data_IF_403023053182
#
_entry.id   IF_403023053182
#
_cell.length_a   1.000
_cell.length_b   1.000
_cell.length_c   1.000
_cell.angle_alpha   90.00
_cell.angle_beta   90.00
_cell.angle_gamma   90.00
#
_symmetry.space_group_name_H-M   'P 1'
#
loop_
_entity.id
_entity.type
_entity.pdbx_description
1 polymer ?
#
# COMPACT_ATOMS: atom_id res chain seq x y z
N UNK A 1 -4.33 30.79 -57.99
CA UNK A 1 -4.95 32.12 -57.23
C UNK A 1 -6.44 32.01 -57.20
N UNK A 2 -7.10 31.76 -55.76
CA UNK A 2 -8.10 31.90 -55.50
C UNK A 2 -8.52 31.95 -54.21
N UNK A 3 -7.83 32.47 -53.42
CA UNK A 3 -7.46 33.19 -51.93
C UNK A 3 -8.92 34.00 -51.86
N UNK A 4 -10.16 33.46 -52.29
CA UNK A 4 -11.44 34.15 -52.10
C UNK A 4 -11.55 34.75 -50.49
N UNK A 5 -11.07 35.95 -50.14
CA UNK A 5 -11.15 36.45 -49.09
C UNK A 5 -12.49 36.53 -48.17
N UNK A 6 -12.17 35.11 -47.26
CA UNK A 6 -13.59 34.83 -46.11
C UNK A 6 -14.31 35.54 -45.77
N UNK A 7 -15.61 35.42 -46.14
CA UNK A 7 -16.72 36.34 -45.57
C UNK A 7 -16.26 36.75 -43.83
N UNK A 8 -16.53 37.64 -43.60
CA UNK A 8 -16.35 37.92 -42.35
C UNK A 8 -17.44 36.89 -41.44
N UNK A 9 -18.53 36.15 -41.96
CA UNK A 9 -19.55 35.41 -41.71
C UNK A 9 -18.79 33.93 -41.61
N UNK A 10 -17.57 33.36 -42.56
CA UNK A 10 -17.05 32.43 -43.03
C UNK A 10 -15.70 32.59 -41.97
N UNK A 11 -15.55 33.96 -41.61
CA UNK A 11 -14.35 33.58 -40.72
C UNK A 11 -15.00 33.43 -38.90
N UNK A 12 -16.05 33.76 -38.44
CA UNK A 12 -16.81 33.98 -37.55
C UNK A 12 -17.18 32.08 -37.26
N UNK A 13 -17.49 31.61 -38.36
CA UNK A 13 -17.98 29.89 -38.50
C UNK A 13 -16.75 29.44 -38.04
N UNK A 14 -15.27 29.92 -38.64
CA UNK A 14 -14.49 29.13 -38.51
C UNK A 14 -13.43 29.17 -37.22
N UNK A 15 -13.88 30.01 -36.69
CA UNK A 15 -13.20 30.79 -35.37
C UNK A 15 -14.31 29.71 -34.41
N UNK A 16 -15.43 29.58 -34.57
CA UNK A 16 -16.32 29.15 -33.75
C UNK A 16 -16.17 27.15 -34.11
N UNK A 17 -15.69 27.05 -34.80
CA UNK A 17 -15.63 25.66 -35.07
C UNK A 17 -14.03 25.44 -34.38
N UNK A 18 -13.01 26.00 -34.31
CA UNK A 18 -11.76 25.81 -33.86
C UNK A 18 -12.09 25.98 -32.41
N UNK A 19 -13.18 26.62 -32.13
CA UNK A 19 -13.04 26.62 -30.37
C UNK A 19 -13.77 25.84 -29.79
N UNK A 20 -14.80 25.13 -30.91
CA UNK A 20 -15.30 23.65 -30.41
C UNK A 20 -14.95 22.62 -30.38
N UNK A 21 -14.28 22.74 -31.34
CA UNK A 21 -13.34 21.32 -31.59
C UNK A 21 -12.16 21.65 -30.36
N UNK A 22 -11.50 23.08 -29.92
CA UNK A 22 -10.99 22.98 -28.79
C UNK A 22 -11.25 22.49 -27.65
N UNK A 23 -12.80 22.87 -27.62
CA UNK A 23 -13.50 22.31 -26.22
C UNK A 23 -13.88 20.77 -25.86
N UNK A 24 -14.16 20.39 -26.85
CA UNK A 24 -13.87 18.77 -27.32
C UNK A 24 -12.85 18.18 -26.69
N UNK A 25 -11.78 18.50 -27.68
CA UNK A 25 -10.35 18.21 -27.41
C UNK A 25 -10.04 18.10 -25.72
N UNK A 26 -10.41 19.32 -25.50
CA UNK A 26 -9.70 19.61 -23.72
C UNK A 26 -10.47 18.46 -23.09
N UNK A 27 -11.78 18.61 -23.40
CA UNK A 27 -12.47 17.77 -22.07
C UNK A 27 -12.40 15.73 -22.46
N UNK A 28 -12.19 15.69 -21.10
CA UNK A 28 -11.89 14.44 -20.86
C UNK A 28 -13.33 13.14 -21.25
N UNK A 29 -12.86 12.03 -22.18
CA UNK A 29 -14.30 11.59 -22.71
C UNK A 29 -14.98 10.73 -21.09
N UNK A 30 -16.36 11.11 -21.41
CA UNK A 30 -16.92 10.56 -20.44
C UNK A 30 -16.47 8.62 -19.86
N UNK A 31 -16.33 7.93 -20.84
CA UNK A 31 -15.96 6.33 -20.85
C UNK A 31 -14.65 6.28 -20.16
N UNK A 32 -13.73 7.02 -19.88
CA UNK A 32 -12.28 7.14 -19.35
C UNK A 32 -12.98 7.44 -17.90
N UNK A 33 -13.62 8.74 -17.80
CA UNK A 33 -13.86 8.94 -16.18
C UNK A 33 -14.53 7.76 -15.32
N UNK A 34 -15.64 6.92 -16.60
CA UNK A 34 -16.54 5.76 -16.11
C UNK A 34 -15.37 4.98 -15.36
N UNK A 35 -14.33 4.51 -16.18
CA UNK A 35 -13.22 3.60 -16.57
C UNK A 35 -12.66 3.75 -14.88
N UNK A 36 -12.42 5.22 -14.52
CA UNK A 36 -11.68 5.30 -13.15
C UNK A 36 -12.26 5.19 -11.73
N UNK A 37 -13.55 5.34 -11.96
CA UNK A 37 -14.66 4.93 -11.64
C UNK A 37 -14.77 3.73 -10.98
N UNK A 38 -14.91 3.04 -11.85
CA UNK A 38 -15.31 1.58 -11.51
C UNK A 38 -13.94 1.04 -11.15
N UNK A 39 -12.93 1.19 -11.20
CA UNK A 39 -11.62 1.25 -10.43
C UNK A 39 -11.61 1.73 -9.06
N UNK A 40 -12.08 2.10 -9.24
CA UNK A 40 -12.04 3.25 -7.28
C UNK A 40 -12.82 1.89 -7.18
N UNK A 41 -14.28 1.70 -7.37
CA UNK A 41 -14.61 0.89 -6.84
C UNK A 41 -14.66 -0.35 -6.92
N UNK A 42 -13.43 -0.92 -7.47
CA UNK A 42 -12.74 -2.56 -7.06
C UNK A 42 -11.84 -2.08 -6.70
N UNK A 43 -10.86 -1.03 -6.47
CA UNK A 43 -10.08 -1.14 -5.52
C UNK A 43 -10.57 -0.48 -4.03
N UNK A 44 -11.36 -0.53 -3.68
CA UNK A 44 -12.26 -0.12 -2.14
C UNK A 44 -13.00 -1.44 -1.84
N UNK A 45 -13.69 -2.16 -3.52
CA UNK A 45 -13.93 -3.68 -2.44
C UNK A 45 -12.19 -4.84 -2.03
N UNK A 46 -11.84 -4.41 -2.86
CA UNK A 46 -10.35 -5.11 -2.54
C UNK A 46 -10.16 -4.97 -0.83
N UNK A 47 -10.01 -3.61 -1.14
CA UNK A 47 -9.02 -2.98 0.51
C UNK A 47 -10.17 -3.57 1.29
N UNK A 48 -11.26 -3.35 1.43
CA UNK A 48 -12.77 -3.86 2.19
C UNK A 48 -12.12 -5.54 2.49
N UNK A 49 -11.96 -6.25 1.44
CA UNK A 49 -12.04 -8.09 1.73
C UNK A 49 -10.33 -7.71 2.50
N UNK A 50 -9.50 -7.41 1.88
CA UNK A 50 -8.53 -7.44 2.58
C UNK A 50 -7.91 -6.99 4.24
N UNK A 51 -9.05 -6.24 4.68
CA UNK A 51 -9.03 -5.52 5.70
C UNK A 51 -9.45 -6.88 6.59
N UNK A 52 -10.83 -7.31 6.46
CA UNK A 52 -11.18 -8.69 6.83
C UNK A 52 -10.76 -9.62 7.30
N UNK A 53 -10.03 -9.97 6.21
CA UNK A 53 -8.51 -11.02 6.64
C UNK A 53 -7.60 -11.27 7.09
N UNK A 54 -7.41 -9.28 7.35
CA UNK A 54 -6.54 -9.08 8.30
C UNK A 54 -7.31 -9.35 9.59
N UNK A 55 -8.64 -8.60 10.28
CA UNK A 55 -9.27 -8.74 11.07
C UNK A 55 -9.67 -10.46 11.31
N UNK A 56 -9.60 -11.27 10.68
CA UNK A 56 -9.85 -12.48 10.47
C UNK A 56 -8.52 -13.20 11.16
N UNK A 57 -7.45 -12.80 10.89
CA UNK A 57 -6.01 -13.05 11.31
C UNK A 57 -6.19 -13.15 12.99
N UNK A 58 -5.93 -11.39 12.95
CA UNK A 58 -5.90 -11.00 14.60
C UNK A 58 -6.88 -11.83 15.46
N UNK A 59 -8.20 -12.04 15.27
CA UNK A 59 -9.00 -12.65 15.65
C UNK A 59 -8.80 -14.33 15.88
N UNK A 60 -8.30 -15.12 15.51
CA UNK A 60 -8.04 -16.67 14.95
C UNK A 60 -6.72 -16.39 16.44
N UNK A 61 -5.48 -15.31 16.23
CA UNK A 61 -4.46 -15.75 17.05
C UNK A 61 -4.69 -15.49 18.62
N UNK A 62 -6.08 -14.11 18.44
CA UNK A 62 -6.58 -13.99 19.83
C UNK A 62 -7.20 -15.17 20.86
N UNK A 63 -8.00 -16.32 19.96
CA UNK A 63 -8.76 -17.33 19.90
C UNK A 63 -7.83 -18.26 20.27
N UNK A 64 -6.61 -18.34 19.66
CA UNK A 64 -5.73 -19.80 19.74
C UNK A 64 -4.40 -19.44 21.25
N UNK A 65 -3.64 -18.59 20.23
CA UNK A 65 -2.47 -18.67 20.31
C UNK A 65 -2.14 -17.93 21.61
N UNK A 66 -2.52 -16.73 21.84
CA UNK A 66 -2.69 -15.86 22.97
C UNK A 66 -3.43 -16.84 24.06
N UNK A 67 -4.31 -17.16 23.95
CA UNK A 67 -4.84 -18.10 25.21
C UNK A 67 -4.14 -19.35 25.55
N UNK A 68 -3.31 -20.20 24.45
CA UNK A 68 -2.41 -21.56 24.59
C UNK A 68 -1.08 -21.13 25.44
N UNK A 69 -0.39 -20.32 24.71
CA UNK A 69 0.74 -19.35 25.28
C UNK A 69 1.17 -18.04 24.99
N UNK A 70 0.46 -17.50 26.26
CA UNK A 70 0.40 -16.42 26.76
C UNK A 70 1.66 -15.14 26.65
N UNK A 71 2.64 -15.51 27.55
CA UNK A 71 4.11 -15.64 27.79
C UNK A 71 4.78 -15.20 26.41
N UNK A 72 4.35 -15.98 25.03
CA UNK A 72 5.24 -15.86 23.77
C UNK A 72 4.45 -15.46 23.02
N UNK A 73 2.80 -15.01 22.99
CA UNK A 73 1.87 -14.70 21.99
C UNK A 73 2.14 -13.33 22.09
N UNK A 74 1.99 -12.97 23.47
CA UNK A 74 1.78 -11.32 23.30
C UNK A 74 2.85 -10.10 23.14
N UNK A 75 4.34 -10.47 22.90
CA UNK A 75 5.38 -9.85 22.16
C UNK A 75 5.12 -10.12 20.86
N UNK A 76 4.63 -10.89 20.17
CA UNK A 76 4.46 -10.79 18.57
C UNK A 76 3.12 -9.86 18.34
N UNK A 77 2.07 -10.50 19.16
CA UNK A 77 0.91 -9.66 18.79
C UNK A 77 0.87 -7.97 18.83
N UNK A 78 1.73 -7.81 19.79
CA UNK A 78 2.00 -6.35 20.30
C UNK A 78 2.47 -5.83 19.07
N UNK A 79 3.69 -6.52 18.48
CA UNK A 79 4.36 -6.19 17.22
C UNK A 79 3.33 -5.65 16.21
N UNK A 80 2.39 -6.98 15.83
CA UNK A 80 1.48 -6.89 14.43
C UNK A 80 0.47 -5.94 15.08
N UNK A 81 -0.10 -5.38 16.13
CA UNK A 81 -0.54 -4.66 16.52
C UNK A 81 -0.12 -2.73 16.10
N UNK A 82 1.22 -2.79 16.62
CA UNK A 82 1.94 -1.35 15.73
C UNK A 82 2.01 -1.37 14.31
N UNK A 83 2.14 -2.52 13.96
CA UNK A 83 1.79 -2.26 12.29
C UNK A 83 0.69 -2.18 11.62
N UNK A 84 -0.73 -2.25 12.24
CA UNK A 84 -1.87 -1.57 12.08
C UNK A 84 -1.89 -0.47 12.61
N UNK A 85 -1.60 0.09 13.68
CA UNK A 85 -1.52 1.42 14.05
C UNK A 85 -0.78 1.95 12.93
N UNK A 86 0.16 1.70 12.45
CA UNK A 86 1.00 2.77 11.49
C UNK A 86 0.24 2.65 10.10
N UNK A 87 -0.39 1.54 9.79
CA UNK A 87 -1.06 1.59 8.74
C UNK A 87 -2.42 2.68 8.65
N UNK A 88 -3.22 2.01 9.98
CA UNK A 88 -4.60 3.07 10.25
C UNK A 88 -3.91 4.81 10.05
N UNK A 89 -3.13 4.79 10.83
CA UNK A 89 -2.48 6.64 11.02
C UNK A 89 -2.38 7.47 8.97
N UNK A 90 -1.62 6.13 8.19
CA UNK A 90 -1.87 6.64 7.30
C UNK A 90 -3.01 6.47 6.30
N UNK A 91 -3.80 5.42 6.36
CA UNK A 91 -5.32 5.62 5.88
C UNK A 91 -5.86 6.46 6.02
N UNK A 92 -5.72 6.76 7.60
CA UNK A 92 -6.74 7.95 7.72
C UNK A 92 -6.33 9.41 7.25
N UNK A 93 -5.18 9.35 7.06
CA UNK A 93 -4.36 10.77 6.39
C UNK A 93 -4.99 10.46 4.91
N UNK A 94 -4.63 9.81 4.12
CA UNK A 94 -4.88 9.56 2.87
C UNK A 94 -6.58 9.26 2.67
N UNK A 95 -7.88 8.96 3.27
CA UNK A 95 -9.10 9.48 3.51
C UNK A 95 -8.98 11.08 3.88
N UNK A 96 -8.84 11.78 4.62
CA UNK A 96 -8.78 13.04 4.79
C UNK A 96 -8.14 13.56 3.15
N UNK A 97 -7.50 13.28 2.92
CA UNK A 97 -7.31 14.00 1.56
C UNK A 97 -8.16 13.76 0.31
N UNK A 98 -8.65 12.53 0.39
CA UNK A 98 -10.06 12.14 -0.39
C UNK A 98 -11.32 12.93 -0.18
N UNK A 99 -11.56 12.73 1.63
CA UNK A 99 -12.76 13.57 1.21
C UNK A 99 -12.60 15.43 0.94
N UNK A 100 -10.94 15.45 1.53
CA UNK A 100 -11.28 17.34 0.65
C UNK A 100 -11.27 17.70 -0.53
N UNK A 101 -10.30 16.63 -1.40
CA UNK A 101 -10.77 16.27 -3.06
C UNK A 101 -11.68 16.60 -3.08
N UNK A 102 -12.98 15.32 -2.65
CA UNK A 102 -14.31 15.30 -2.99
C UNK A 102 -15.29 16.97 -2.41
N UNK A 103 -15.01 17.39 -1.10
CA UNK A 103 -15.49 18.46 -0.77
C UNK A 103 -15.17 19.71 -1.85
N UNK A 104 -14.22 19.81 -2.57
CA UNK A 104 -13.76 21.00 -3.45
C UNK A 104 -14.32 20.66 -4.85
N UNK A 105 -14.45 19.43 -5.26
CA UNK A 105 -15.54 18.78 -5.98
C UNK A 105 -16.69 18.87 -6.49
N UNK A 106 -17.63 19.72 -4.91
CA UNK A 106 -18.69 19.96 -5.04
C UNK A 106 -19.41 18.87 -4.22
N UNK A 107 -18.89 17.84 -4.18
CA UNK A 107 -19.50 16.15 -3.34
C UNK A 107 -20.14 15.45 -4.32
N UNK A 108 -20.65 14.93 -3.83
CA UNK A 108 -21.09 13.31 -5.41
C UNK A 108 -22.96 13.56 -5.44
N UNK A 109 -23.07 13.52 -6.62
CA UNK A 109 -24.12 13.95 -7.07
C UNK A 109 -25.06 12.54 -6.72
N UNK A 110 -26.05 12.29 -5.83
CA UNK A 110 -26.58 11.28 -6.00
C UNK A 110 -27.78 10.64 -6.83
N UNK A 111 -27.77 11.59 -7.93
CA UNK A 111 -28.46 10.81 -8.72
C UNK A 111 -27.36 10.45 -9.82
N UNK A 112 -26.27 10.19 -9.77
CA UNK A 112 -25.22 9.79 -10.91
C UNK A 112 -24.46 9.07 -9.83
N UNK A 113 -24.60 8.76 -8.74
CA UNK A 113 -23.45 7.86 -7.81
C UNK A 113 -22.31 8.56 -8.22
N UNK A 114 -21.63 9.82 -8.73
CA UNK A 114 -20.60 10.11 -9.14
C UNK A 114 -19.89 11.62 -8.49
N UNK A 115 -18.82 11.98 -8.23
CA UNK A 115 -18.51 13.35 -7.75
C UNK A 115 -19.00 14.29 -9.43
N UNK A 116 -19.67 15.74 -8.91
CA UNK A 116 -20.16 16.66 -9.54
C UNK A 116 -19.30 16.97 -10.76
N UNK A 117 -17.90 17.15 -10.35
CA UNK A 117 -16.83 17.96 -10.74
C UNK A 117 -15.81 16.53 -11.31
N UNK A 118 -15.85 15.67 -11.48
CA UNK A 118 -15.30 14.65 -11.77
C UNK A 118 -13.93 14.68 -12.75
N UNK A 119 -14.48 15.47 -14.07
CA UNK A 119 -13.58 15.74 -15.28
C UNK A 119 -12.51 17.24 -14.13
N UNK A 120 -12.69 17.70 -13.42
CA UNK A 120 -11.90 18.55 -13.22
C UNK A 120 -10.70 18.73 -13.10
N UNK A 121 -9.81 19.47 -13.82
CA UNK A 121 -8.32 19.46 -14.19
C UNK A 121 -7.17 20.45 -12.77
N UNK A 122 -8.27 20.98 -12.30
CA UNK A 122 -7.08 22.51 -11.08
C UNK A 122 -7.38 21.55 -9.99
N UNK A 123 -8.72 21.38 -9.64
CA UNK A 123 -9.08 21.08 -8.11
C UNK A 123 -7.31 19.98 -7.21
N UNK A 124 -7.13 18.95 -8.08
CA UNK A 124 -5.95 17.77 -7.77
C UNK A 124 -4.24 18.90 -7.80
N UNK A 125 -4.44 19.45 -9.00
CA UNK A 125 -3.01 19.97 -9.06
C UNK A 125 -2.95 21.40 -7.86
N UNK A 126 -3.76 22.19 -7.68
CA UNK A 126 -4.06 23.19 -6.92
C UNK A 126 -3.53 22.23 -5.58
N UNK A 127 -4.48 21.55 -4.60
CA UNK A 127 -4.47 20.91 -3.43
C UNK A 127 -2.96 20.28 -3.29
N UNK A 128 -2.79 19.33 -4.20
CA UNK A 128 -1.44 18.09 -4.24
C UNK A 128 -0.03 19.01 -4.35
N UNK A 129 -0.52 19.25 -5.55
CA UNK A 129 1.22 19.82 -5.98
C UNK A 129 1.58 21.63 -5.49
N UNK A 130 0.61 22.51 -5.79
CA UNK A 130 0.83 23.86 -5.18
C UNK A 130 0.65 23.61 -4.07
N UNK A 131 -0.24 23.54 -2.97
CA UNK A 131 -0.26 23.14 -1.48
C UNK A 131 0.66 22.32 -0.87
N UNK A 132 1.42 21.78 -1.64
CA UNK A 132 2.54 20.83 -1.13
C UNK A 132 1.75 19.65 -0.57
N UNK A 133 0.58 19.45 -0.45
CA UNK A 133 0.31 17.97 0.55
C UNK A 133 0.42 16.49 -0.04
N UNK A 134 0.32 16.93 -1.47
CA UNK A 134 0.95 15.49 -2.51
C UNK A 134 2.83 15.59 -1.54
N UNK A 135 3.80 16.24 -1.86
CA UNK A 135 4.78 16.21 -0.81
C UNK A 135 4.59 15.16 0.48
N UNK A 136 3.67 15.95 1.04
CA UNK A 136 3.55 15.30 3.02
C UNK A 136 3.30 13.79 2.26
N UNK A 137 2.16 13.57 1.50
CA UNK A 137 1.72 12.56 1.58
C UNK A 137 3.17 11.49 0.92
N UNK A 138 3.37 11.51 -0.08
CA UNK A 138 5.04 10.79 -0.31
C UNK A 138 5.69 10.73 0.41
N UNK A 139 6.36 11.42 1.80
CA UNK A 139 6.42 11.37 2.66
C UNK A 139 6.37 10.21 3.74
N UNK A 140 4.94 10.89 4.17
CA UNK A 140 4.32 9.72 4.86
C UNK A 140 4.37 8.33 4.41
N UNK A 141 3.94 7.84 3.13
CA UNK A 141 4.01 6.55 2.51
C UNK A 141 5.36 6.14 2.59
N UNK A 142 6.64 6.35 2.60
CA UNK A 142 7.65 6.01 2.27
C UNK A 142 8.63 5.77 4.13
N UNK A 143 7.59 6.79 4.88
CA UNK A 143 8.21 6.46 6.28
C UNK A 143 7.40 5.32 7.01
N UNK A 144 6.53 5.14 6.63
CA UNK A 144 5.17 4.38 7.25
C UNK A 144 5.94 2.79 6.42
N UNK A 145 6.39 2.58 5.09
CA UNK A 145 6.68 1.72 4.75
C UNK A 145 8.26 1.48 5.58
N UNK A 146 9.35 2.35 5.85
CA UNK A 146 10.53 2.35 6.41
C UNK A 146 10.19 1.24 7.88
N UNK A 147 9.20 2.37 8.17
CA UNK A 147 8.80 2.02 9.75
C UNK A 147 8.02 0.10 9.97
N UNK A 148 7.35 0.28 8.78
CA UNK A 148 6.45 -1.44 8.75
C UNK A 148 8.16 -2.35 8.41
N UNK A 149 8.89 -1.98 7.92
CA UNK A 149 10.33 -2.81 7.38
C UNK A 149 11.24 -3.12 8.70
N UNK A 150 10.97 -1.75 9.52
CA UNK A 150 11.33 -1.81 11.31
C UNK A 150 11.03 -3.20 12.11
N UNK A 151 9.64 -3.46 11.89
CA UNK A 151 9.23 -4.43 12.87
C UNK A 151 9.21 -5.55 12.05
N UNK A 152 10.21 -5.67 11.01
CA UNK A 152 10.77 -7.13 10.13
C UNK A 152 11.74 -7.49 10.98
N UNK A 153 12.33 -8.69 10.79
CA UNK A 153 13.86 -9.18 10.59
C UNK A 153 14.27 -9.22 9.72
N UNK A 154 15.50 -9.17 9.28
CA UNK A 154 16.53 -8.97 8.42
C UNK A 154 16.13 -10.40 6.86
N UNK A 155 16.11 -11.10 7.62
CA UNK A 155 15.49 -12.64 6.84
C UNK A 155 14.00 -12.44 6.19
N UNK A 156 13.61 -11.61 6.90
CA UNK A 156 11.81 -11.09 6.40
C UNK A 156 11.54 -10.03 5.55
N UNK A 157 12.91 -8.93 5.73
CA UNK A 157 12.59 -8.02 4.61
C UNK A 157 12.95 -7.89 3.53
N UNK A 158 13.70 -9.38 3.28
CA UNK A 158 14.75 -9.49 1.51
C UNK A 158 13.62 -10.54 0.76
N UNK A 159 12.43 -11.28 2.07
CA UNK A 159 11.26 -11.71 0.89
C UNK A 159 9.89 -11.18 0.48
N UNK A 160 9.65 -9.35 1.33
CA UNK A 160 8.66 -9.31 1.36
C UNK A 160 8.98 -7.63 -0.11
N UNK A 161 8.33 -7.55 -1.17
CA UNK A 161 8.05 -6.83 -2.11
C UNK A 161 6.81 -5.76 -1.33
N UNK A 162 7.09 -4.61 -0.89
CA UNK A 162 5.94 -3.53 -0.67
C UNK A 162 5.21 -3.14 -2.28
N UNK A 163 4.47 -3.07 -2.59
CA UNK A 163 3.60 -1.85 -3.49
C UNK A 163 3.97 -0.64 -2.84
N UNK A 164 3.40 -0.58 -1.81
CA UNK A 164 3.58 0.72 -1.08
C UNK A 164 5.29 1.22 -1.09
N UNK A 165 5.27 2.95 -2.46
CA UNK A 165 6.45 3.25 -1.98
C UNK A 165 5.58 4.61 -3.59
N UNK A 166 6.85 5.39 -3.03
CA UNK A 166 6.12 6.60 -3.32
C UNK A 166 7.54 7.09 -3.85
N UNK A 167 7.89 6.83 -5.23
CA UNK A 167 9.64 6.58 -5.77
C UNK A 167 8.93 7.84 -7.36
N UNK A 168 9.98 8.50 -7.33
CA UNK A 168 9.99 9.83 -8.94
C UNK A 168 9.79 8.76 -10.22
N UNK A 169 9.21 9.12 -11.14
CA UNK A 169 8.59 8.52 -12.21
C UNK A 169 10.30 8.24 -13.18
N UNK A 170 10.59 7.40 -13.70
CA UNK A 170 12.03 7.69 -14.32
C UNK A 170 11.71 8.61 -15.48
N UNK A 171 13.16 9.15 -15.97
CA UNK A 171 12.51 10.45 -16.39
C UNK A 171 11.89 10.21 -18.08
N UNK A 172 10.66 11.09 -18.37
CA UNK A 172 10.30 11.07 -19.20
C UNK A 172 10.74 12.01 -20.38
N UNK A 173 11.28 11.69 -21.70
CA UNK A 173 11.61 13.14 -22.21
C UNK A 173 12.98 14.17 -21.30
N UNK A 174 12.72 15.86 -21.62
CA UNK A 174 13.32 16.62 -21.59
C UNK A 174 12.90 16.96 -19.83
N UNK A 175 11.57 16.62 -19.25
CA UNK A 175 11.33 17.13 -18.10
C UNK A 175 11.40 15.86 -17.14
N UNK A 176 11.81 16.02 -16.07
CA UNK A 176 11.52 15.40 -14.75
C UNK A 176 10.35 15.91 -13.89
N UNK A 177 9.52 15.05 -13.62
CA UNK A 177 8.46 15.14 -12.83
C UNK A 177 8.43 14.14 -11.61
N UNK A 178 8.63 15.35 -10.35
CA UNK A 178 8.31 14.52 -8.97
C UNK A 178 6.93 13.64 -8.94
N UNK A 179 6.95 12.87 -7.77
CA UNK A 179 5.63 11.98 -8.24
C UNK A 179 4.42 12.22 -7.91
N UNK A 180 4.46 13.44 -7.00
CA UNK A 180 3.30 14.18 -6.65
C UNK A 180 2.85 15.06 -8.08
N UNK A 181 3.63 15.37 -8.60
CA UNK A 181 3.19 15.78 -9.95
C UNK A 181 2.79 14.90 -11.19
N UNK A 182 2.97 13.62 -11.38
CA UNK A 182 2.75 12.43 -11.82
C UNK A 182 1.41 11.97 -11.33
N UNK A 183 1.34 12.18 -10.15
CA UNK A 183 0.36 11.22 -9.52
C UNK A 183 -0.67 12.57 -9.47
N UNK A 184 -0.82 13.70 -9.07
CA UNK A 184 -1.83 14.30 -8.99
C UNK A 184 -1.86 15.84 -9.69
N UNK A 185 -0.84 15.78 -10.66
CA UNK A 185 -0.05 17.37 -11.67
C UNK A 185 -1.20 17.45 -12.41
N UNK A 186 -0.92 18.51 -13.20
CA UNK A 186 -1.46 19.18 -14.44
C UNK A 186 -2.01 17.93 -15.57
N UNK A 187 -3.00 18.00 -15.97
CA UNK A 187 -3.85 17.08 -16.47
C UNK A 187 -4.52 16.25 -15.72
N UNK A 188 -4.20 15.92 -14.92
CA UNK A 188 -4.82 15.07 -14.12
C UNK A 188 -6.52 15.26 -13.53
N UNK A 189 -7.55 14.45 -13.64
CA UNK A 189 -9.00 14.76 -13.55
C UNK A 189 -9.03 14.34 -12.06
N UNK A 190 -9.99 14.97 -11.50
CA UNK A 190 -10.06 14.89 -9.86
C UNK A 190 -10.68 13.19 -10.01
N UNK A 191 -11.61 12.71 -10.91
CA UNK A 191 -11.50 11.14 -10.55
C UNK A 191 -10.02 10.46 -10.27
N UNK A 192 -9.55 10.77 -11.36
CA UNK A 192 -8.61 10.04 -11.50
C UNK A 192 -7.00 9.96 -10.36
N UNK A 193 -7.25 11.57 -9.47
CA UNK A 193 -6.44 11.69 -8.41
C UNK A 193 -7.24 11.07 -7.26
N UNK A 194 -8.36 10.71 -7.30
CA UNK A 194 -9.38 9.83 -6.28
C UNK A 194 -8.51 8.53 -6.35
N UNK A 195 -8.90 8.16 -7.87
CA UNK A 195 -8.31 6.63 -7.59
C UNK A 195 -7.01 6.44 -7.61
N UNK A 196 -6.03 7.49 -7.53
CA UNK A 196 -4.64 6.78 -7.29
C UNK A 196 -4.59 7.49 -5.49
N UNK A 197 -5.83 8.13 -4.91
CA UNK A 197 -5.56 7.95 -3.37
C UNK A 197 -6.08 6.46 -2.69
N UNK A 198 -7.24 5.90 -3.66
CA UNK A 198 -7.24 5.07 -3.28
C UNK A 198 -6.96 3.30 -3.71
N UNK A 199 -5.83 3.42 -4.61
CA UNK A 199 -4.45 2.60 -5.24
C UNK A 199 -3.91 2.71 -3.43
N UNK A 200 -3.49 3.76 -3.31
CA UNK A 200 -2.67 3.90 -1.82
C UNK A 200 -3.08 3.25 -0.52
N UNK A 201 -4.14 3.35 -0.68
CA UNK A 201 -5.09 2.84 0.15
C UNK A 201 -5.07 1.32 0.19
N UNK A 202 -5.59 0.65 -0.94
CA UNK A 202 -4.76 -0.90 -1.27
C UNK A 202 -3.44 -1.27 -0.90
N UNK A 203 -3.03 -0.54 -1.50
CA UNK A 203 -1.54 -0.20 -0.93
C UNK A 203 -1.06 -0.68 0.39
N UNK A 204 -2.04 0.16 0.93
CA UNK A 204 -1.28 0.13 2.83
C UNK A 204 -1.54 -1.23 3.31
N UNK A 205 -3.22 -1.45 2.78
CA UNK A 205 -3.58 -2.60 3.37
C UNK A 205 -2.95 -3.67 2.65
N UNK A 206 -2.29 -3.78 1.65
CA UNK A 206 -2.07 -5.04 1.16
C UNK A 206 -0.73 -5.17 1.93
N UNK A 207 0.27 -4.02 2.51
CA UNK A 207 1.41 -4.19 3.53
C UNK A 207 1.42 -4.48 4.69
N UNK A 208 -0.61 -3.89 5.48
CA UNK A 208 -0.39 -4.23 6.53
C UNK A 208 -0.88 -6.00 6.62
N UNK A 209 -1.48 -6.05 5.26
CA UNK A 209 -1.70 -7.90 5.52
C UNK A 209 -0.09 -8.73 5.53
N UNK A 210 0.62 -8.39 4.44
CA UNK A 210 1.68 -9.17 4.47
C UNK A 210 2.92 -8.97 5.70
N UNK A 211 2.53 -7.79 6.32
CA UNK A 211 3.47 -7.43 7.29
C UNK A 211 2.86 -8.39 8.89
N UNK A 212 1.46 -8.28 8.86
CA UNK A 212 1.02 -8.98 10.35
C UNK A 212 0.97 -10.44 9.70
N UNK A 213 0.75 -11.22 8.47
CA UNK A 213 0.98 -12.28 8.48
C UNK A 213 2.31 -13.17 8.95
N UNK A 214 3.44 -12.27 8.24
CA UNK A 214 4.74 -12.24 8.82
C UNK A 214 5.54 -12.48 10.32
N UNK A 215 4.38 -11.76 10.57
CA UNK A 215 5.07 -10.94 12.56
C UNK A 215 4.03 -12.30 13.36
N UNK A 216 2.88 -12.69 12.78
CA UNK A 216 1.79 -13.48 13.73
C UNK A 216 2.21 -14.74 13.31
N UNK A 217 2.74 -15.26 11.78
CA UNK A 217 3.56 -16.57 11.87
C UNK A 217 4.61 -16.82 12.50
N UNK A 218 5.01 -15.97 13.18
CA UNK A 218 6.95 -16.35 13.79
C UNK A 218 5.84 -17.79 15.46
N UNK A 219 4.59 -16.89 15.48
CA UNK A 219 4.27 -18.00 16.62
C UNK A 219 4.10 -19.84 16.45
N UNK A 220 3.90 -19.96 15.04
CA UNK A 220 3.93 -21.05 14.45
C UNK A 220 5.63 -21.65 13.93
N UNK A 221 6.47 -21.18 14.26
CA UNK A 221 8.13 -21.26 14.51
C UNK A 221 8.09 -21.86 15.40
N UNK A 222 8.35 -23.53 15.54
CA UNK A 222 9.10 -24.12 16.96
C UNK A 222 10.31 -23.63 17.39
N UNK A 223 10.06 -22.90 18.55
CA UNK A 223 11.40 -22.05 19.47
C UNK A 223 11.85 -23.89 19.68
N UNK A 224 13.05 -24.50 19.22
CA UNK A 224 14.04 -25.17 19.81
C UNK A 224 14.78 -24.67 20.45
N UNK A 225 14.67 -24.34 21.46
CA UNK A 225 15.52 -24.17 22.35
C UNK A 225 16.85 -25.33 23.32
N UNK A 226 17.76 -25.64 22.36
CA UNK A 226 18.63 -26.56 22.42
C UNK A 226 19.43 -26.42 23.49
N UNK A 227 18.93 -25.62 24.65
CA UNK A 227 19.14 -25.45 26.04
C UNK A 227 19.36 -26.75 26.89
N UNK A 228 18.94 -27.76 26.82
CA UNK A 228 19.06 -29.44 27.55
C UNK A 228 20.13 -30.30 26.83
N UNK A 229 21.56 -29.89 26.23
CA UNK A 229 22.18 -31.03 26.21
C UNK A 229 22.76 -31.53 27.46
N UNK A 230 22.23 -33.11 27.43
CA UNK A 230 23.21 -34.23 28.20
C UNK A 230 23.80 -34.91 27.36
N UNK A 231 25.20 -35.22 28.17
CA UNK A 231 26.25 -35.62 28.15
C UNK A 231 25.60 -37.14 28.27
N UNK A 232 25.59 -38.26 27.23
CA UNK A 232 25.26 -39.50 27.81
C UNK A 232 26.70 -40.21 27.16
N UNK A 233 26.85 -41.39 28.23
CA UNK A 233 28.45 -42.29 27.81
C UNK A 233 27.71 -43.47 27.77
N UNK A 234 27.83 -43.80 26.50
CA UNK A 234 27.08 -45.27 25.73
C UNK A 234 28.12 -46.46 25.94
N UNK A 235 28.37 -47.00 27.00
CA UNK A 235 29.17 -48.19 27.43
C UNK A 235 28.98 -49.78 26.33
N UNK A 236 29.63 -50.30 25.97
CA UNK A 236 29.12 -51.89 25.64
C UNK A 236 29.15 -52.78 26.44
N UNK A 237 29.99 -52.40 28.12
CA UNK A 237 29.70 -52.75 28.93
C UNK A 237 29.73 -51.97 30.47
N UNK A 238 28.86 -52.66 31.51
CA UNK A 238 29.27 -51.69 32.85
C UNK A 238 30.21 -52.33 33.39
N UNK A 239 31.18 -52.92 33.46
CA UNK A 239 32.51 -53.52 34.43
C UNK A 239 33.86 -53.69 32.79
N UNK A 240 34.81 -53.92 33.73
CA UNK A 240 35.76 -53.90 32.86
C UNK A 240 37.27 -54.31 34.06
N UNK A 241 37.74 -55.89 33.47
CA UNK A 241 38.76 -56.14 34.55
C UNK A 241 40.44 -55.24 34.77
N UNK A 242 40.55 -55.40 35.69
CA UNK A 242 42.14 -54.73 35.86
C UNK A 242 43.00 -54.78 34.84
N UNK A 243 43.46 -53.98 33.51
CA UNK A 243 44.31 -54.06 32.68
C UNK A 243 43.47 -54.20 31.33
N UNK A 244 42.18 -54.73 30.92
CA UNK A 244 41.42 -53.93 29.93
C UNK A 244 41.09 -52.69 29.51
N UNK A 245 41.33 -52.28 28.03
CA UNK A 245 41.23 -50.98 28.01
C UNK A 245 39.50 -50.64 27.87
N UNK A 246 38.88 -49.80 28.60
CA UNK A 246 37.72 -49.53 28.40
C UNK A 246 37.33 -48.22 27.17
N UNK A 247 36.09 -48.51 26.63
CA UNK A 247 35.42 -47.55 25.80
C UNK A 247 34.30 -47.49 25.41
N UNK A 248 34.31 -45.57 25.36
CA UNK A 248 32.64 -45.28 25.65
C UNK A 248 32.60 -44.72 24.66
N UNK A 249 31.10 -44.82 24.04
CA UNK A 249 30.80 -43.38 23.31
C UNK A 249 30.36 -42.43 23.73
N UNK A 250 31.21 -41.35 23.67
CA UNK A 250 29.91 -39.88 24.36
C UNK A 250 28.97 -39.28 22.94
N UNK A 251 27.84 -39.01 23.30
CA UNK A 251 27.03 -38.88 22.98
C UNK A 251 26.70 -37.36 23.33
N UNK A 252 25.93 -36.35 22.63
CA UNK A 252 25.39 -35.21 22.65
C UNK A 252 24.21 -35.34 22.64
N UNK A 253 23.55 -35.05 23.67
CA UNK A 253 21.36 -35.53 23.14
C UNK A 253 21.00 -34.67 23.49
N UNK A 254 20.45 -33.58 22.54
CA UNK A 254 19.21 -32.47 22.89
C UNK A 254 17.86 -32.96 23.24
#
# INVERSE_FOLDING_TARGET
>A
MAGGKQTPRQKMIGIMYLVLLGMIALSISDSILEAFKTLTDSLETSTQNVQSSVDATFASFEATKLKEEPARAIPIYNKAKEARALTSELDTYVSGLKKLLEGEGGGYDPDKGDLKRRDDLDISPRLMVTEGRGAELKKKINETRARLLALLDEKDRANINFSLQAVDPKRQGLIQKTWEQASFGDGVPLTAAITALAKIRADVKNAESETVKKILGKMDVAVVNLDQFAAVAVAPTSYVIQGEPYTAEVFLTA
#
